data_IF_896495886567
#
_entry.id   IF_896495886567
#
_cell.length_a   1.000
_cell.length_b   1.000
_cell.length_c   1.000
_cell.angle_alpha   90.00
_cell.angle_beta   90.00
_cell.angle_gamma   90.00
#
_symmetry.space_group_name_H-M   'P 1'
#
loop_
_entity.id
_entity.type
_entity.pdbx_description
1 polymer ?
#
# COMPACT_ATOMS: atom_id res chain seq x y z
N UNK A 1 11.47 6.45 1.70
CA UNK A 1 10.17 5.20 1.32
C UNK A 1 10.90 4.41 0.08
N UNK A 2 10.79 4.71 -1.27
CA UNK A 2 11.56 4.18 -1.83
C UNK A 2 11.92 2.90 -2.43
N UNK A 3 12.78 3.39 -1.48
CA UNK A 3 14.44 2.19 -1.52
C UNK A 3 13.54 1.37 -0.56
N UNK A 4 12.69 1.46 0.39
CA UNK A 4 12.13 0.00 1.35
C UNK A 4 11.63 -0.63 0.71
N UNK A 5 11.12 -0.37 -0.49
CA UNK A 5 9.59 -1.29 -1.11
C UNK A 5 9.88 -1.13 -2.32
N UNK A 6 11.38 -0.90 -3.07
CA UNK A 6 11.47 -1.08 -4.91
C UNK A 6 11.15 -2.53 -5.05
N UNK A 7 11.11 -3.52 -4.26
CA UNK A 7 10.91 -4.38 -4.73
C UNK A 7 9.67 -4.86 -4.70
N UNK A 8 8.55 -3.95 -4.12
CA UNK A 8 7.19 -4.53 -4.74
C UNK A 8 6.56 -3.16 -5.08
N UNK A 9 7.10 -2.02 -5.34
CA UNK A 9 6.93 -1.09 -6.19
C UNK A 9 6.53 -1.29 -8.10
N UNK A 10 5.42 -1.01 -8.36
CA UNK A 10 4.60 -0.69 -9.64
C UNK A 10 4.31 -2.24 -9.86
N UNK A 11 4.19 -3.27 -9.17
CA UNK A 11 3.60 -4.99 -9.08
C UNK A 11 2.08 -4.80 -8.10
N UNK A 12 2.65 -4.62 -6.66
CA UNK A 12 1.15 -4.27 -5.69
C UNK A 12 1.43 -2.65 -5.02
N UNK A 13 2.52 -2.25 -4.95
CA UNK A 13 2.48 -0.77 -3.99
C UNK A 13 2.99 0.03 -5.07
N UNK A 14 2.00 1.52 -4.83
CA UNK A 14 2.64 2.82 -5.55
C UNK A 14 2.80 3.97 -4.63
N UNK A 15 4.44 4.59 -3.95
CA UNK A 15 4.15 4.86 -3.12
C UNK A 15 4.70 6.16 -3.75
N UNK A 16 3.50 7.29 -3.27
CA UNK A 16 4.08 8.77 -3.72
C UNK A 16 5.37 9.13 -2.30
N UNK A 17 5.03 10.84 -1.94
CA UNK A 17 5.96 10.92 -1.00
C UNK A 17 5.61 10.93 0.15
N UNK A 18 4.07 11.10 0.45
CA UNK A 18 3.40 11.10 2.06
C UNK A 18 1.91 10.46 1.75
N UNK A 19 2.19 9.25 0.59
CA UNK A 19 1.15 8.10 0.67
C UNK A 19 1.87 6.46 0.05
N UNK A 20 1.12 5.98 0.58
CA UNK A 20 1.42 4.71 -0.33
C UNK A 20 -0.04 4.00 -0.70
N UNK A 21 -0.14 3.40 -1.99
CA UNK A 21 -1.22 2.70 -2.72
C UNK A 21 -1.71 1.32 -2.36
N UNK A 22 -1.71 0.46 -2.17
CA UNK A 22 -1.78 -0.75 -2.18
C UNK A 22 -2.59 -1.14 -3.31
N UNK A 23 -2.44 -1.72 -4.86
CA UNK A 23 -3.52 -2.33 -5.55
C UNK A 23 -3.36 -3.83 -5.84
N UNK A 24 -4.31 -4.37 -5.72
CA UNK A 24 -4.06 -5.53 -6.19
C UNK A 24 -5.30 -5.75 -7.17
N UNK A 25 -5.02 -7.68 -7.82
CA UNK A 25 -5.95 -7.34 -8.83
C UNK A 25 -7.17 -8.37 -8.41
N UNK A 26 -6.89 -9.09 -7.17
CA UNK A 26 -8.31 -9.88 -6.34
C UNK A 26 -8.06 -9.44 -5.00
N UNK A 27 -9.32 -9.78 -3.95
CA UNK A 27 -9.40 -9.49 -2.91
C UNK A 27 -8.09 -10.50 -1.85
N UNK A 28 -8.17 -11.49 -2.40
CA UNK A 28 -7.33 -12.87 -2.22
C UNK A 28 -5.73 -12.43 -2.05
N UNK A 29 -5.50 -11.66 -3.54
CA UNK A 29 -4.16 -11.20 -3.42
C UNK A 29 -3.77 -10.04 -2.93
N UNK A 30 -5.15 -8.79 -2.43
CA UNK A 30 -4.75 -7.76 -1.49
C UNK A 30 -4.32 -8.44 -0.15
N UNK A 31 -4.94 -8.83 0.53
CA UNK A 31 -5.10 -9.36 2.01
C UNK A 31 -3.27 -9.98 1.86
N UNK A 32 -2.46 -11.23 1.55
CA UNK A 32 -1.54 -11.12 0.83
C UNK A 32 -0.71 -9.95 0.72
N UNK A 33 -0.68 -9.09 -0.03
CA UNK A 33 -0.05 -7.76 -0.74
C UNK A 33 -0.25 -6.94 0.45
N UNK A 34 -1.03 -6.90 1.21
CA UNK A 34 -1.47 -6.14 2.63
C UNK A 34 -0.57 -6.65 3.98
N UNK A 35 -0.40 -7.97 4.06
CA UNK A 35 0.72 -8.59 5.29
C UNK A 35 1.77 -8.40 5.09
N UNK A 36 2.63 -8.77 3.30
CA UNK A 36 3.41 -8.04 2.90
C UNK A 36 3.95 -6.73 3.14
N UNK A 37 3.38 -5.87 2.85
CA UNK A 37 3.22 -4.44 3.10
C UNK A 37 3.64 -4.03 5.10
N UNK A 38 2.65 -4.82 5.56
CA UNK A 38 2.55 -4.65 7.21
C UNK A 38 3.95 -5.22 8.12
N UNK A 39 4.16 -7.00 7.48
CA UNK A 39 5.73 -6.82 7.95
C UNK A 39 6.66 -6.11 7.76
N UNK A 40 6.80 -5.10 6.89
CA UNK A 40 8.07 -4.15 6.12
C UNK A 40 7.99 -3.32 6.76
N UNK A 41 6.56 -2.36 7.09
CA UNK A 41 6.04 -1.46 7.45
C UNK A 41 7.10 -1.96 9.40
N UNK A 42 6.88 -2.96 9.44
CA UNK A 42 7.41 -3.35 11.39
C UNK A 42 8.82 -3.62 11.57
N UNK A 43 8.90 -4.18 10.30
CA UNK A 43 11.02 -4.54 10.03
C UNK A 43 11.80 -3.01 10.24
N UNK A 44 11.49 -2.03 9.39
CA UNK A 44 11.40 -0.60 9.48
C UNK A 44 10.80 0.23 10.62
N UNK A 45 9.73 -0.31 11.43
CA UNK A 45 9.55 0.72 12.69
C UNK A 45 9.14 1.94 12.14
N UNK A 46 8.04 1.35 10.60
CA UNK A 46 7.26 2.48 10.27
C UNK A 46 6.00 2.61 10.67
N UNK A 47 5.20 3.62 10.72
CA UNK A 47 4.22 3.92 11.91
C UNK A 47 3.06 4.38 10.65
N UNK A 48 1.71 3.83 10.17
CA UNK A 48 0.86 4.30 9.34
C UNK A 48 -0.02 5.04 10.38
N UNK A 49 -0.03 6.73 9.69
CA UNK A 49 -1.31 7.01 10.51
C UNK A 49 -3.16 6.55 10.08
N UNK A 50 -3.73 5.66 10.45
CA UNK A 50 -4.63 4.92 10.52
C UNK A 50 -6.05 6.13 10.81
N UNK A 51 -6.23 7.51 10.59
CA UNK A 51 -6.80 7.91 10.88
C UNK A 51 -6.84 8.90 8.93
N UNK A 52 -5.38 8.63 8.27
CA UNK A 52 -5.44 9.14 6.87
C UNK A 52 -5.86 7.61 6.19
N UNK A 53 -6.15 6.53 6.52
CA UNK A 53 -5.71 5.43 5.87
C UNK A 53 -7.49 5.42 5.31
N UNK A 54 -7.98 5.19 4.19
CA UNK A 54 -8.69 4.68 3.23
C UNK A 54 -8.66 3.18 2.54
N UNK A 55 -9.43 2.38 2.90
CA UNK A 55 -9.58 1.14 3.04
C UNK A 55 -10.69 0.93 2.05
N UNK A 56 -10.78 -0.29 1.00
CA UNK A 56 -11.75 -0.83 0.10
C UNK A 56 -12.29 0.30 -0.66
N UNK A 57 -11.53 0.98 -0.99
CA UNK A 57 -11.71 1.97 -2.43
C UNK A 57 -11.92 1.47 -4.23
N UNK A 58 -12.82 1.38 -4.25
CA UNK A 58 -12.50 0.42 -5.71
C UNK A 58 -11.91 1.29 -6.94
N UNK A 59 -11.26 0.79 -7.69
CA UNK A 59 -10.22 1.79 -8.46
C UNK A 59 -9.91 3.05 -8.86
N UNK A 60 -11.95 3.20 -9.49
CA UNK A 60 -12.42 4.63 -10.00
C UNK A 60 -12.24 5.67 -9.26
N UNK A 61 -12.57 5.20 -8.08
CA UNK A 61 -12.46 6.76 -6.80
C UNK A 61 -11.28 7.29 -6.68
N UNK A 62 -10.14 6.67 -7.07
CA UNK A 62 -8.43 6.41 -6.12
C UNK A 62 -7.99 7.76 -7.51
N UNK A 63 -8.60 7.87 -8.25
CA UNK A 63 -7.78 8.80 -9.30
C UNK A 63 -8.58 10.05 -9.84
N UNK A 64 -9.91 10.14 -9.03
CA UNK A 64 -10.86 11.05 -9.19
C UNK A 64 -10.89 12.42 -8.18
N UNK A 65 -9.89 12.20 -7.24
CA UNK A 65 -9.52 13.11 -6.33
C UNK A 65 -8.58 13.55 -5.98
#
# INVERSE_FOLDING_TARGET
MVTLFHDMMHKEVEVYVDDMIVKSKTPGQHIDDLCKLFERLRKYRLRLNLAKCTFGVGTRKLWDS
#
